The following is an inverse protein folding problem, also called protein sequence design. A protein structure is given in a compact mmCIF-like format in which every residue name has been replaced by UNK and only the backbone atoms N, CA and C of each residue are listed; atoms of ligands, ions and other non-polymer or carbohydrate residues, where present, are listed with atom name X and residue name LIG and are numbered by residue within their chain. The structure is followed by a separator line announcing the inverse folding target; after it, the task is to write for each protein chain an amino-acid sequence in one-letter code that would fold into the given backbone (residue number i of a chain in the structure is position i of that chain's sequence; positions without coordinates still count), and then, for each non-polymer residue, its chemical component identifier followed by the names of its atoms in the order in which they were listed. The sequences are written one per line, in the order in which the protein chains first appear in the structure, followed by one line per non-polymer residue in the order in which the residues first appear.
data_IF_244780800050
#
_entry.id   IF_244780800050
#
_cell.length_a   1.000
_cell.length_b   1.000
_cell.length_c   1.000
_cell.angle_alpha   90.00
_cell.angle_beta   90.00
_cell.angle_gamma   90.00
#
_symmetry.space_group_name_H-M   'P 1'
#
loop_
_entity.id
_entity.type
_entity.pdbx_description
1 polymer ?
#
# COMPACT_ATOMS: atom_id res chain seq x y z
N UNK A 1 -31.58 -31.41 41.18
CA UNK A 1 -31.77 -32.99 40.30
C UNK A 1 -31.74 -33.59 39.26
N UNK A 2 -30.26 -34.05 39.51
CA UNK A 2 -29.65 -34.75 38.01
C UNK A 2 -30.54 -36.03 37.93
N UNK A 3 -30.35 -36.86 36.36
CA UNK A 3 -29.26 -37.61 36.28
C UNK A 3 -28.30 -37.51 34.30
N UNK A 4 -27.50 -37.24 33.96
CA UNK A 4 -26.23 -38.57 34.19
C UNK A 4 -27.03 -39.61 33.42
N UNK A 5 -26.11 -39.85 32.13
CA UNK A 5 -25.62 -41.31 31.35
C UNK A 5 -24.96 -40.62 30.30
N UNK A 6 -24.02 -40.54 29.72
CA UNK A 6 -22.91 -41.57 29.85
C UNK A 6 -22.89 -42.33 28.57
N UNK A 7 -21.52 -42.11 27.71
CA UNK A 7 -20.73 -43.11 27.24
C UNK A 7 -20.86 -44.28 25.58
N UNK A 8 -20.15 -43.82 25.33
CA UNK A 8 -19.11 -45.20 24.32
C UNK A 8 -20.02 -45.46 23.12
N UNK A 9 -19.27 -45.64 22.20
CA UNK A 9 -17.56 -46.16 21.94
C UNK A 9 -17.12 -45.88 20.77
N UNK A 10 -15.79 -46.26 20.41
CA UNK A 10 -14.85 -47.18 20.14
C UNK A 10 -15.62 -47.84 19.00
N UNK A 11 -14.65 -47.77 17.65
CA UNK A 11 -13.29 -48.55 17.43
C UNK A 11 -13.10 -48.89 15.85
N UNK A 12 -12.01 -48.16 14.94
CA UNK A 12 -11.20 -49.35 14.50
C UNK A 12 -11.27 -49.56 12.91
N UNK A 13 -11.01 -49.56 12.04
CA UNK A 13 -10.10 -50.30 11.08
C UNK A 13 -8.68 -49.94 10.37
N UNK A 14 -7.92 -50.23 10.75
CA UNK A 14 -7.22 -50.03 9.77
C UNK A 14 -7.12 -51.07 8.29
N UNK A 15 -7.21 -51.31 7.42
CA UNK A 15 -6.54 -51.81 6.25
C UNK A 15 -5.76 -51.44 4.95
N UNK A 16 -4.69 -51.95 4.96
CA UNK A 16 -3.72 -51.63 4.35
C UNK A 16 -3.46 -52.41 2.30
N UNK A 17 -3.81 -51.90 1.74
CA UNK A 17 -3.99 -52.75 0.14
C UNK A 17 -2.46 -52.27 -0.36
N UNK A 18 -1.45 -53.16 -0.25
CA UNK A 18 0.13 -53.31 -1.57
C UNK A 18 -0.59 -53.93 -2.52
N UNK A 19 0.06 -53.45 -3.65
CA UNK A 19 0.15 -54.36 -4.91
C UNK A 19 0.72 -53.69 -5.86
N UNK A 20 1.78 -53.48 -6.45
CA UNK A 20 2.54 -53.98 -7.77
C UNK A 20 3.01 -53.63 -8.34
N UNK A 21 4.06 -52.91 -8.48
CA UNK A 21 4.85 -52.59 -9.75
C UNK A 21 5.25 -53.57 -10.58
N UNK A 22 4.99 -53.36 -12.16
CA UNK A 22 5.99 -53.90 -13.06
C UNK A 22 6.90 -53.09 -13.51
N UNK A 23 8.35 -53.80 -13.42
CA UNK A 23 9.31 -53.59 -14.21
C UNK A 23 9.45 -53.90 -15.84
N UNK A 24 9.52 -52.80 -16.33
CA UNK A 24 9.99 -53.36 -17.84
C UNK A 24 11.12 -52.58 -18.66
N UNK A 25 12.14 -53.52 -19.02
CA UNK A 25 12.91 -53.11 -19.54
C UNK A 25 13.23 -52.81 -20.81
N UNK A 26 13.72 -51.60 -21.07
CA UNK A 26 15.36 -51.82 -22.32
C UNK A 26 14.14 -51.57 -23.47
N UNK A 27 14.62 -50.44 -24.19
CA UNK A 27 15.64 -49.97 -25.72
C UNK A 27 15.60 -49.09 -25.78
N UNK A 28 17.20 -48.94 -25.94
CA UNK A 28 18.19 -47.93 -27.17
C UNK A 28 17.82 -47.85 -28.24
N UNK A 29 17.59 -46.17 -28.57
CA UNK A 29 17.45 -45.68 -29.46
C UNK A 29 17.92 -44.55 -29.33
N UNK A 30 19.49 -44.17 -29.60
CA UNK A 30 20.07 -42.84 -29.76
C UNK A 30 19.65 -42.02 -31.29
N UNK A 31 18.68 -40.86 -31.13
CA UNK A 31 18.87 -40.12 -32.07
C UNK A 31 19.22 -38.96 -31.84
N UNK A 32 20.71 -38.34 -32.30
CA UNK A 32 21.70 -37.33 -31.90
C UNK A 32 20.99 -36.11 -32.76
N UNK A 33 20.64 -34.98 -32.07
CA UNK A 33 19.17 -33.82 -32.75
C UNK A 33 20.36 -33.04 -32.49
N UNK A 34 21.21 -32.63 -33.51
CA UNK A 34 22.13 -31.48 -33.92
C UNK A 34 21.07 -30.22 -33.30
N UNK A 35 21.74 -29.57 -32.04
CA UNK A 35 21.04 -28.26 -31.64
C UNK A 35 22.20 -27.43 -32.03
N UNK A 36 21.51 -26.45 -33.29
CA UNK A 36 22.68 -25.34 -33.97
C UNK A 36 22.84 -24.61 -32.43
N UNK A 37 23.88 -23.77 -32.56
CA UNK A 37 24.30 -22.90 -31.65
C UNK A 37 23.68 -21.29 -31.76
N UNK A 38 23.04 -21.02 -30.72
CA UNK A 38 22.69 -19.69 -30.50
C UNK A 38 23.43 -18.76 -30.58
N UNK A 39 23.53 -17.89 -31.67
CA UNK A 39 24.21 -16.43 -31.63
C UNK A 39 23.96 -15.60 -30.76
N UNK A 40 25.18 -14.97 -30.25
CA UNK A 40 25.12 -14.23 -29.23
C UNK A 40 24.19 -12.84 -29.41
N UNK A 41 23.42 -12.85 -29.03
CA UNK A 41 22.60 -11.47 -29.00
C UNK A 41 23.49 -10.30 -28.63
N UNK A 42 24.10 -9.62 -29.32
CA UNK A 42 24.90 -8.68 -30.05
C UNK A 42 23.85 -6.93 -29.16
N UNK A 43 24.23 -7.08 -27.77
CA UNK A 43 23.78 -5.58 -27.33
C UNK A 43 23.71 -4.17 -27.96
N UNK A 44 22.07 -3.93 -28.14
CA UNK A 44 21.62 -3.13 -29.00
C UNK A 44 21.21 -1.94 -27.78
N UNK A 45 22.73 -1.76 -26.67
CA UNK A 45 22.52 -0.32 -25.66
C UNK A 45 23.32 0.44 -26.12
N UNK A 46 22.98 1.70 -26.91
CA UNK A 46 23.91 2.66 -27.16
C UNK A 46 23.44 3.75 -28.48
N UNK A 47 21.81 4.35 -28.16
CA UNK A 47 21.34 5.63 -28.67
C UNK A 47 20.58 6.25 -28.12
N UNK A 48 20.32 6.02 -27.02
CA UNK A 48 19.49 6.62 -25.81
C UNK A 48 20.00 8.28 -24.88
N UNK A 49 21.57 7.90 -24.95
CA UNK A 49 22.44 8.72 -23.64
C UNK A 49 22.52 9.83 -24.73
N UNK A 50 22.67 10.73 -25.81
CA UNK A 50 22.96 11.74 -26.34
C UNK A 50 22.21 13.13 -26.37
N UNK A 51 20.53 13.04 -26.22
CA UNK A 51 19.71 14.13 -25.88
C UNK A 51 19.91 14.45 -24.85
N UNK A 52 20.22 14.03 -23.81
CA UNK A 52 20.18 14.26 -22.45
C UNK A 52 21.39 14.98 -22.21
N UNK A 53 22.17 15.83 -22.64
CA UNK A 53 23.44 16.17 -22.35
C UNK A 53 23.46 17.39 -23.02
N UNK A 54 22.46 18.15 -23.26
CA UNK A 54 23.20 19.58 -23.85
C UNK A 54 21.73 20.67 -23.53
N UNK A 55 21.32 20.55 -22.63
CA UNK A 55 20.59 21.61 -21.74
C UNK A 55 20.83 21.87 -20.40
N UNK A 56 22.16 20.97 -19.69
CA UNK A 56 22.24 21.71 -18.14
C UNK A 56 23.36 21.82 -17.84
N UNK A 57 23.75 23.36 -18.21
CA UNK A 57 24.70 24.13 -18.02
C UNK A 57 23.61 25.12 -16.92
N UNK A 58 23.42 24.82 -16.15
CA UNK A 58 22.98 25.41 -14.73
C UNK A 58 23.44 25.34 -13.76
N UNK A 59 24.46 26.48 -13.23
CA UNK A 59 24.92 26.51 -12.02
C UNK A 59 24.11 25.13 -10.96
N UNK A 60 24.49 23.90 -11.10
CA UNK A 60 24.08 23.17 -9.55
C UNK A 60 24.72 23.35 -8.18
N UNK A 61 24.28 24.55 -7.04
CA UNK A 61 23.89 24.49 -6.11
C UNK A 61 23.35 23.13 -5.43
N UNK A 62 23.88 22.12 -5.48
CA UNK A 62 23.96 21.08 -4.75
C UNK A 62 23.58 21.29 -3.07
N UNK A 63 22.31 22.50 -2.92
CA UNK A 63 21.67 22.39 -1.64
C UNK A 63 21.13 20.97 -1.26
N UNK A 64 22.21 20.46 0.05
CA UNK A 64 21.14 18.96 0.50
C UNK A 64 19.69 19.38 0.37
N UNK A 65 18.90 18.28 -0.15
CA UNK A 65 17.19 18.50 -0.14
C UNK A 65 17.14 18.98 1.79
N UNK A 66 16.04 20.22 1.70
CA UNK A 66 15.60 20.31 2.99
C UNK A 66 14.89 19.43 3.47
N UNK A 67 14.66 18.85 4.34
CA UNK A 67 14.41 17.76 5.57
C UNK A 67 13.50 19.10 6.24
N UNK A 68 12.09 18.42 6.29
CA UNK A 68 11.34 18.63 7.44
C UNK A 68 11.59 18.92 9.05
N UNK A 69 11.57 19.73 9.78
CA UNK A 69 12.19 19.81 11.11
C UNK A 69 11.10 18.91 11.99
N UNK A 70 9.68 18.37 11.66
CA UNK A 70 9.14 17.31 12.46
C UNK A 70 9.11 15.93 11.10
N UNK A 71 10.08 14.85 11.58
CA UNK A 71 10.35 13.84 10.91
C UNK A 71 9.44 12.91 10.99
N UNK A 72 7.98 12.72 12.02
CA UNK A 72 7.37 11.63 12.47
C UNK A 72 7.06 11.38 11.33
N UNK A 73 6.25 9.66 10.93
CA UNK A 73 5.47 9.43 9.92
C UNK A 73 4.10 10.22 10.09
N UNK A 74 3.66 10.67 8.61
CA UNK A 74 2.46 11.11 8.03
C UNK A 74 1.27 10.70 8.11
N UNK A 75 0.19 9.97 8.66
CA UNK A 75 -1.06 9.37 8.15
C UNK A 75 -1.63 10.56 7.26
N UNK A 76 -2.11 10.10 5.84
CA UNK A 76 -3.00 10.79 5.01
C UNK A 76 -4.36 10.26 4.93
N UNK A 77 -5.66 10.57 5.49
CA UNK A 77 -6.68 10.10 5.11
C UNK A 77 -7.63 10.70 4.84
N UNK A 78 -8.76 10.38 4.49
CA UNK A 78 -9.98 11.01 3.56
C UNK A 78 -10.52 9.99 2.79
N UNK A 79 -11.78 10.22 2.20
CA UNK A 79 -12.34 9.47 1.11
C UNK A 79 -12.02 8.77 -0.12
N UNK A 80 -12.71 7.97 -0.09
CA UNK A 80 -11.93 7.41 -1.37
C UNK A 80 -12.17 8.42 -2.68
N UNK A 81 -11.67 8.88 -3.76
CA UNK A 81 -11.87 9.51 -4.24
C UNK A 81 -11.55 11.31 -3.87
N UNK A 82 -10.89 11.46 -3.17
CA UNK A 82 -10.99 12.87 -2.46
C UNK A 82 -9.31 13.20 -3.12
N UNK A 83 -8.56 12.52 -3.79
CA UNK A 83 -7.00 13.32 -4.30
C UNK A 83 -6.13 12.67 -3.28
N UNK A 84 -6.00 11.93 -2.12
CA UNK A 84 -4.40 11.83 -1.68
C UNK A 84 -3.65 11.59 -2.40
N UNK A 85 -3.69 10.53 -3.11
CA UNK A 85 -2.67 9.77 -4.24
C UNK A 85 -2.27 11.23 -5.21
N UNK A 86 -2.76 11.44 -5.48
CA UNK A 86 -2.51 12.94 -6.22
C UNK A 86 -1.25 13.70 -5.53
N UNK A 87 -2.15 13.89 -4.28
CA UNK A 87 -1.55 14.84 -3.35
C UNK A 87 0.15 14.45 -2.89
N UNK A 88 0.18 13.57 -2.29
CA UNK A 88 1.37 12.71 -1.79
C UNK A 88 2.31 12.43 -3.08
N UNK A 89 2.15 12.14 -4.54
CA UNK A 89 2.89 12.20 -5.38
C UNK A 89 3.60 13.49 -5.46
N UNK A 90 2.64 14.41 -5.51
CA UNK A 90 3.20 15.77 -5.72
C UNK A 90 4.07 16.50 -4.67
N UNK A 91 3.63 15.37 -3.17
CA UNK A 91 4.73 15.75 -2.95
C UNK A 91 5.94 15.50 -2.73
N UNK A 92 6.25 14.31 -2.54
CA UNK A 92 6.83 13.26 -3.41
C UNK A 92 8.17 13.61 -4.66
N UNK A 93 7.65 14.17 -5.98
CA UNK A 93 7.98 15.18 -6.68
C UNK A 93 8.69 16.02 -6.71
N UNK A 94 8.25 16.99 -5.75
CA UNK A 94 8.54 18.61 -5.60
C UNK A 94 10.30 18.53 -4.60
N UNK A 95 9.70 17.16 -3.63
CA UNK A 95 10.62 16.83 -2.56
C UNK A 95 11.42 15.37 -3.04
N UNK A 96 12.20 15.16 -4.14
CA UNK A 96 13.24 14.06 -4.10
C UNK A 96 13.68 13.41 -2.66
N UNK A 97 13.31 12.11 -2.21
CA UNK A 97 14.47 11.94 -1.39
C UNK A 97 14.09 12.02 0.27
N UNK A 98 13.27 12.89 0.01
CA UNK A 98 12.70 13.21 1.38
C UNK A 98 11.50 12.28 2.12
N UNK A 99 10.66 11.77 0.94
CA UNK A 99 9.27 11.35 1.66
C UNK A 99 9.08 9.58 1.03
N UNK A 100 8.73 8.43 1.42
CA UNK A 100 8.39 7.66 1.50
C UNK A 100 7.05 6.94 1.49
N UNK A 101 6.61 6.67 0.02
CA UNK A 101 4.98 5.52 0.55
C UNK A 101 5.30 4.00 1.46
N UNK A 102 4.50 4.24 2.46
CA UNK A 102 4.47 2.87 3.18
C UNK A 102 3.86 1.73 2.19
N UNK A 103 4.40 1.68 1.55
CA UNK A 103 3.99 0.27 1.21
C UNK A 103 2.85 -0.94 1.55
N UNK A 104 2.36 -0.93 1.47
CA UNK A 104 1.27 -1.49 2.49
C UNK A 104 1.11 -3.17 1.69
N UNK A 105 0.49 -4.44 2.48
CA UNK A 105 0.71 -5.51 2.02
C UNK A 105 -0.96 -5.66 1.67
N UNK A 106 -1.49 -6.67 0.55
CA UNK A 106 -2.98 -7.01 0.17
C UNK A 106 -2.94 -8.11 -0.18
N UNK A 107 -4.22 -8.95 -0.04
CA UNK A 107 -4.52 -9.82 -0.54
C UNK A 107 -5.16 -9.84 -1.49
N UNK A 108 -5.73 -8.77 -2.35
CA UNK A 108 -5.82 -8.54 -3.39
C UNK A 108 -4.83 -8.59 -4.78
N UNK A 109 -5.62 -9.51 -6.00
CA UNK A 109 -4.57 -9.61 -7.12
C UNK A 109 -4.19 -8.30 -7.46
N UNK A 110 -3.31 -8.32 -8.42
CA UNK A 110 -2.61 -6.60 -8.75
C UNK A 110 -3.30 -6.49 -10.01
N UNK A 111 -3.62 -4.83 -10.36
CA UNK A 111 -4.06 -4.62 -11.33
C UNK A 111 -3.15 -4.54 -12.76
N UNK A 112 -3.87 -4.50 -13.80
CA UNK A 112 -2.84 -4.38 -15.11
C UNK A 112 -2.15 -2.64 -15.05
N UNK A 113 -0.82 -2.74 -14.74
CA UNK A 113 0.30 -2.04 -14.28
C UNK A 113 0.61 -2.10 -13.22
N UNK A 114 -0.07 -2.21 -12.36
CA UNK A 114 0.75 -2.42 -10.99
C UNK A 114 1.65 -3.57 -10.92
N UNK A 115 2.56 -3.23 -9.69
CA UNK A 115 4.30 -3.91 -9.63
C UNK A 115 3.86 -4.52 -8.08
N UNK A 116 4.87 -5.60 -7.28
CA UNK A 116 4.62 -5.83 -6.38
C UNK A 116 5.65 -5.31 -6.00
N UNK A 117 5.84 -4.92 -4.48
CA UNK A 117 6.88 -4.38 -3.74
C UNK A 117 6.93 -2.58 -4.23
N UNK A 118 5.72 -2.52 -5.24
CA UNK A 118 5.69 -1.07 -5.35
C UNK A 118 5.02 -0.61 -5.26
N UNK A 119 3.78 -0.86 -5.89
CA UNK A 119 2.07 -0.51 -5.47
C UNK A 119 1.66 -1.33 -4.11
N UNK A 120 1.97 -2.58 -4.32
CA UNK A 120 1.57 -3.36 -2.63
C UNK A 120 2.48 -4.67 -2.50
N UNK A 121 2.91 -4.85 -1.56
CA UNK A 121 3.55 -6.19 -1.62
C UNK A 121 1.96 -7.28 -1.36
N UNK A 122 1.76 -8.26 -2.48
CA UNK A 122 0.81 -9.01 -2.69
C UNK A 122 0.93 -10.59 -1.74
N UNK A 123 0.29 -10.50 -0.84
CA UNK A 123 0.17 -11.53 -0.40
C UNK A 123 -0.63 -12.37 -0.51
N UNK A 124 -0.95 -14.07 -0.23
CA UNK A 124 -2.03 -14.71 -0.12
C UNK A 124 -3.02 -14.49 1.47
N UNK A 125 -3.60 -14.78 1.78
CA UNK A 125 -5.02 -14.39 2.97
C UNK A 125 -3.96 -15.31 3.89
N UNK A 126 -3.56 -16.97 3.44
CA UNK A 126 -2.87 -17.33 4.73
C UNK A 126 -1.47 -16.47 5.08
N UNK A 127 -0.89 -15.91 4.19
CA UNK A 127 0.23 -15.42 4.96
C UNK A 127 -0.39 -14.05 5.63
N UNK A 128 -0.88 -13.01 5.05
CA UNK A 128 -1.53 -12.15 5.83
C UNK A 128 -1.90 -12.23 7.31
N UNK A 129 -2.78 -13.42 7.51
CA UNK A 129 -3.34 -13.86 8.69
C UNK A 129 -1.94 -14.05 9.28
N UNK A 130 -0.40 -14.73 9.07
CA UNK A 130 0.18 -15.17 9.54
C UNK A 130 1.28 -13.75 10.03
N UNK A 131 0.68 -12.61 9.29
CA UNK A 131 2.00 -11.65 9.82
C UNK A 131 0.79 -10.94 10.68
N UNK A 132 -0.37 -11.25 10.90
CA UNK A 132 -1.38 -10.59 11.71
C UNK A 132 -1.13 -11.00 12.88
N UNK A 133 -1.45 -12.27 12.81
CA UNK A 133 -0.81 -13.31 14.30
C UNK A 133 0.36 -12.86 14.73
N UNK A 134 1.61 -12.64 14.43
CA UNK A 134 2.59 -11.94 14.39
C UNK A 134 3.12 -10.75 14.93
N UNK A 135 1.96 -10.30 14.76
CA UNK A 135 2.03 -8.33 14.99
C UNK A 135 3.07 -7.69 14.10
N UNK A 136 2.71 -7.94 13.40
CA UNK A 136 3.78 -7.43 11.92
C UNK A 136 3.19 -6.03 11.28
N UNK A 137 1.77 -6.15 11.91
CA UNK A 137 1.41 -4.70 11.26
C UNK A 137 0.99 -3.59 12.06
N UNK A 138 1.10 -2.54 11.69
CA UNK A 138 0.88 -1.73 12.83
C UNK A 138 -0.43 -1.19 12.45
N UNK A 139 -1.18 -1.37 11.06
CA UNK A 139 -3.04 -1.35 11.03
C UNK A 139 -2.86 -2.65 10.15
N UNK A 140 -4.46 -3.16 10.30
CA UNK A 140 -4.82 -3.87 8.89
C UNK A 140 -6.49 -3.50 9.12
N UNK A 141 -6.89 -3.86 7.81
CA UNK A 141 -8.09 -4.12 7.96
C UNK A 141 -8.85 -4.70 6.48
N UNK A 142 -9.83 -5.13 6.66
CA UNK A 142 -10.54 -5.47 5.73
C UNK A 142 -11.14 -4.71 4.50
N UNK A 143 -11.13 -5.14 3.37
CA UNK A 143 -11.92 -4.44 2.68
C UNK A 143 -12.57 -5.07 1.11
N UNK A 144 -13.90 -5.29 1.08
CA UNK A 144 -14.88 -6.49 0.85
C UNK A 144 -13.71 -7.76 0.83
N UNK A 145 -13.80 -8.27 0.32
CA UNK A 145 -13.09 -9.60 0.36
C UNK A 145 -11.88 -9.67 0.75
N UNK A 146 -10.85 -8.28 0.32
CA UNK A 146 -9.50 -8.87 0.91
C UNK A 146 -8.91 -7.99 1.74
N UNK A 147 -7.94 -8.24 2.54
CA UNK A 147 -7.23 -7.34 3.42
C UNK A 147 -6.11 -6.74 2.92
N UNK A 148 -6.14 -5.56 3.81
CA UNK A 148 -4.69 -4.75 3.83
C UNK A 148 -4.08 -4.46 4.94
N UNK A 149 -2.63 -3.81 4.78
CA UNK A 149 -2.11 -3.66 6.30
C UNK A 149 -0.55 -3.20 5.84
N UNK A 150 -0.65 -2.20 7.15
CA UNK A 150 0.67 -1.38 6.87
C UNK A 150 2.11 -2.37 7.87
N UNK A 151 3.36 -2.68 7.36
CA UNK A 151 3.70 -3.26 8.56
C UNK A 151 5.04 -2.21 9.17
N UNK A 152 5.15 -2.78 10.21
CA UNK A 152 6.12 -1.74 11.38
C UNK A 152 7.97 -1.81 10.33
N UNK A 153 7.70 -2.97 9.64
CA UNK A 153 8.94 -3.10 8.94
C UNK A 153 9.13 -2.37 7.76
N UNK A 154 8.20 -2.11 7.13
CA UNK A 154 8.58 -1.26 5.60
C UNK A 154 8.78 0.60 6.84
N UNK A 155 7.94 0.78 7.64
CA UNK A 155 8.27 1.76 8.22
C UNK A 155 9.46 2.03 8.67
N UNK A 156 9.43 1.01 9.61
CA UNK A 156 11.49 1.41 10.31
C UNK A 156 12.36 1.17 9.17
N UNK A 157 12.11 -0.04 7.70
CA UNK A 157 13.15 0.98 6.71
C UNK A 157 13.56 1.78 6.29
N UNK A 158 12.45 2.59 5.92
CA UNK A 158 12.22 4.10 5.09
C UNK A 158 12.81 4.99 6.29
N UNK A 159 12.33 4.87 7.30
CA UNK A 159 12.24 6.17 8.72
C UNK A 159 14.02 5.91 8.86
N UNK A 160 14.76 4.43 8.85
CA UNK A 160 16.27 4.36 9.09
C UNK A 160 17.11 4.89 7.63
N UNK A 161 16.56 5.29 6.73
CA UNK A 161 16.75 5.86 5.33
C UNK A 161 17.25 7.38 5.47
N UNK A 162 16.40 7.73 6.10
CA UNK A 162 16.01 8.96 6.74
C UNK A 162 15.23 9.92 6.22
N UNK A 163 14.00 9.34 5.55
CA UNK A 163 13.04 10.04 4.82
C UNK A 163 12.15 9.60 5.94
N UNK A 164 11.00 10.84 5.87
CA UNK A 164 9.73 10.53 6.06
C UNK A 164 8.46 9.56 5.87
N UNK A 165 7.90 8.90 6.34
CA UNK A 165 6.77 8.21 6.05
C UNK A 165 5.83 8.83 5.53
N UNK A 166 5.30 8.14 4.26
CA UNK A 166 3.82 8.75 4.87
C UNK A 166 2.66 7.46 4.42
N UNK A 167 1.71 7.36 5.20
CA UNK A 167 0.96 6.05 5.50
C UNK A 167 -0.41 6.63 4.54
N UNK A 168 -0.55 5.88 3.71
CA UNK A 168 -2.11 6.37 3.08
C UNK A 168 -3.36 5.35 3.72
N UNK A 169 -3.85 5.53 3.96
CA UNK A 169 -4.76 4.39 5.33
C UNK A 169 -6.11 5.15 5.21
N UNK A 170 -6.54 4.35 5.71
CA UNK A 170 -8.39 4.28 5.59
C UNK A 170 -8.72 4.42 7.43
N UNK A 171 -9.86 5.05 7.76
CA UNK A 171 -10.25 5.69 8.91
C UNK A 171 -10.08 4.47 10.14
N UNK A 172 -10.13 3.00 9.58
CA UNK A 172 -9.98 1.98 10.69
C UNK A 172 -8.75 2.05 10.87
N UNK A 173 -7.80 1.96 10.00
CA UNK A 173 -6.68 2.17 9.98
C UNK A 173 -5.90 3.29 10.63
N UNK A 174 -6.19 4.27 10.69
CA UNK A 174 -6.09 5.70 11.46
C UNK A 174 -6.30 5.80 13.03
N UNK A 175 -7.26 4.96 13.33
CA UNK A 175 -7.38 4.47 14.95
C UNK A 175 -6.92 3.47 15.18
N UNK A 176 -6.47 2.43 14.47
CA UNK A 176 -4.88 1.59 14.79
C UNK A 176 -3.67 2.23 15.16
N UNK A 177 -3.39 2.79 14.39
CA UNK A 177 -2.13 3.64 14.43
C UNK A 177 -1.97 5.05 15.47
N UNK A 178 -3.35 4.97 15.87
CA UNK A 178 -3.50 5.99 16.90
C UNK A 178 -3.33 5.33 18.44
N UNK A 179 -3.65 4.22 18.36
CA UNK A 179 -3.62 2.63 19.32
C UNK A 179 -2.50 2.23 19.61
N UNK A 180 -1.28 2.40 18.33
CA UNK A 180 -0.06 1.66 18.58
C UNK A 180 0.84 2.12 19.14
N UNK A 181 2.26 2.19 19.19
CA UNK A 181 3.24 3.05 20.13
C UNK A 181 4.37 3.90 18.93
N UNK A 182 3.48 3.88 17.83
CA UNK A 182 4.04 4.85 16.57
C UNK A 182 2.92 6.46 16.56
N UNK A 183 4.23 7.58 17.24
CA UNK A 183 4.01 8.92 16.71
C UNK A 183 4.11 8.96 15.44
N UNK A 184 3.03 9.83 15.18
CA UNK A 184 2.86 10.02 14.14
C UNK A 184 1.94 11.36 13.72
N UNK A 185 2.04 12.46 12.81
CA UNK A 185 0.79 13.34 12.62
C UNK A 185 -0.03 13.23 11.77
N UNK A 186 -1.06 13.65 11.69
CA UNK A 186 -2.25 13.24 11.18
C UNK A 186 -2.91 14.20 10.54
N UNK A 187 -3.00 14.18 8.68
CA UNK A 187 -3.85 15.55 8.00
C UNK A 187 -4.83 14.09 7.30
N UNK A 188 -5.94 14.74 7.26
CA UNK A 188 -7.37 14.84 6.70
C UNK A 188 -7.68 15.47 5.11
N UNK A 189 -7.51 15.08 4.23
CA UNK A 189 -7.64 15.44 2.84
C UNK A 189 -9.61 15.40 2.97
N UNK A 190 -10.08 16.60 2.80
CA UNK A 190 -11.55 16.78 2.56
C UNK A 190 -11.94 17.00 1.19
N UNK A 191 -12.95 16.42 0.61
CA UNK A 191 -13.52 16.88 -0.41
C UNK A 191 -14.08 18.79 -0.24
N UNK A 192 -13.92 19.86 -1.07
CA UNK A 192 -14.53 20.68 -1.31
C UNK A 192 -16.73 20.34 -0.75
N UNK A 193 -17.08 19.62 -1.63
CA UNK A 193 -18.45 18.96 -0.73
C UNK A 193 -18.82 17.82 -1.46
N UNK A 194 -19.59 17.11 -0.70
CA UNK A 194 -20.38 15.64 -1.35
C UNK A 194 -20.30 15.38 -2.80
N UNK A 195 -21.28 16.35 -3.23
CA UNK A 195 -21.60 16.54 -4.72
C UNK A 195 -20.62 16.37 -5.47
N UNK A 196 -19.44 17.19 -5.28
CA UNK A 196 -18.11 16.87 -5.89
C UNK A 196 -17.32 15.62 -5.65
N UNK A 197 -17.17 15.07 -4.60
CA UNK A 197 -16.87 13.62 -4.15
C UNK A 197 -17.75 12.24 -5.14
N UNK A 198 -18.64 12.58 -5.43
CA UNK A 198 -19.81 11.77 -6.00
C UNK A 198 -18.97 11.91 -7.33
N UNK A 199 -19.14 13.12 -8.14
CA UNK A 199 -18.91 13.43 -9.52
C UNK A 199 -17.24 12.84 -10.02
N UNK A 200 -16.30 12.97 -8.61
CA UNK A 200 -14.84 12.62 -8.85
C UNK A 200 -15.26 10.84 -9.05
N UNK A 201 -15.59 10.06 -8.08
CA UNK A 201 -15.85 8.82 -7.96
C UNK A 201 -16.75 8.42 -9.07
N UNK A 202 -17.79 8.81 -9.65
CA UNK A 202 -17.88 8.13 -11.20
C UNK A 202 -17.06 8.99 -12.50
N UNK A 203 -16.75 9.86 -12.37
CA UNK A 203 -15.56 10.17 -13.60
C UNK A 203 -14.59 9.13 -13.95
N UNK A 204 -14.00 8.38 -12.78
CA UNK A 204 -13.31 7.13 -13.00
C UNK A 204 -13.45 6.26 -14.15
N UNK A 205 -14.98 6.27 -14.29
CA UNK A 205 -15.35 5.22 -15.18
C UNK A 205 -15.16 3.81 -15.19
N UNK A 206 -14.92 3.63 -13.45
CA UNK A 206 -14.24 1.63 -13.51
C UNK A 206 -15.30 0.85 -12.75
N UNK A 207 -16.12 2.34 -11.95
CA UNK A 207 -17.13 2.11 -11.03
C UNK A 207 -18.49 1.56 -11.26
N UNK A 208 -18.91 0.34 -10.71
CA UNK A 208 -20.69 0.46 -10.87
C UNK A 208 -21.14 1.25 -9.78
N UNK A 209 -22.66 1.62 -10.47
CA UNK A 209 -23.49 2.22 -9.58
C UNK A 209 -23.39 2.10 -8.06
N UNK A 210 -23.07 0.73 -7.51
CA UNK A 210 -23.96 0.03 -6.35
C UNK A 210 -21.95 0.27 -5.45
N UNK A 211 -21.23 0.48 -6.46
CA UNK A 211 -20.19 0.94 -5.96
C UNK A 211 -19.53 2.18 -5.35
N UNK A 212 -20.48 3.06 -6.20
CA UNK A 212 -20.31 4.56 -6.09
C UNK A 212 -21.43 4.85 -4.92
N UNK A 213 -22.32 4.53 -4.62
CA UNK A 213 -23.21 4.68 -3.83
C UNK A 213 -22.32 3.84 -2.30
N UNK A 214 -21.79 2.83 -2.22
CA UNK A 214 -21.68 1.95 -1.11
C UNK A 214 -20.09 2.99 -0.40
N UNK A 215 -19.68 3.48 -1.80
CA UNK A 215 -18.42 4.57 -1.59
C UNK A 215 -18.81 5.70 -0.41
N UNK A 216 -20.17 6.01 -1.22
CA UNK A 216 -20.37 7.70 -0.84
C UNK A 216 -21.20 7.38 0.92
N UNK A 217 -21.55 6.18 1.09
CA UNK A 217 -22.05 6.08 2.48
C UNK A 217 -21.12 5.96 3.43
N UNK A 218 -19.94 5.36 2.92
CA UNK A 218 -18.81 5.44 3.60
C UNK A 218 -17.93 6.82 3.69
N UNK A 219 -18.27 7.45 2.67
CA UNK A 219 -17.46 8.85 2.67
C UNK A 219 -17.83 10.03 3.69
N UNK A 220 -19.70 9.57 4.47
CA UNK A 220 -20.12 10.49 5.48
C UNK A 220 -19.35 10.19 6.97
N UNK A 221 -19.53 9.16 6.87
CA UNK A 221 -18.80 8.38 8.16
C UNK A 221 -17.15 8.84 8.45
N UNK A 222 -16.58 8.70 7.26
CA UNK A 222 -15.16 9.16 7.11
C UNK A 222 -15.02 10.76 7.12
N UNK A 223 -15.93 11.44 6.61
CA UNK A 223 -16.38 12.70 6.74
C UNK A 223 -16.31 13.20 8.16
N UNK A 224 -17.02 12.81 8.68
CA UNK A 224 -17.75 12.99 10.23
C UNK A 224 -16.71 12.54 11.18
N UNK A 225 -15.81 11.39 10.89
CA UNK A 225 -14.74 11.01 12.01
C UNK A 225 -13.46 12.18 11.36
N UNK A 226 -13.36 12.68 10.20
CA UNK A 226 -12.05 14.02 10.14
C UNK A 226 -12.53 15.15 10.36
N UNK A 227 -14.08 15.24 11.13
CA UNK A 227 -14.41 16.49 11.63
C UNK A 227 -14.67 16.18 13.48
N UNK A 228 -14.07 14.83 13.77
CA UNK A 228 -14.10 14.52 15.55
C UNK A 228 -12.41 14.96 15.95
N UNK A 229 -11.82 15.72 15.47
CA UNK A 229 -10.59 16.35 16.24
C UNK A 229 -9.38 15.51 16.65
N UNK A 230 -9.81 14.67 15.41
CA UNK A 230 -8.46 13.02 15.38
C UNK A 230 -7.84 13.44 14.47
N UNK A 231 -7.43 14.51 14.05
CA UNK A 231 -6.15 15.24 12.88
C UNK A 231 -5.73 16.62 13.26
N UNK A 232 -4.71 16.34 13.24
CA UNK A 232 -3.31 17.78 12.94
C UNK A 232 -3.73 19.03 12.40
N UNK A 233 -4.61 18.36 10.94
CA UNK A 233 -4.87 19.49 10.35
C UNK A 233 -5.88 18.76 9.10
N UNK A 234 -6.87 19.55 8.46
CA UNK A 234 -7.83 19.55 7.50
C UNK A 234 -7.64 19.77 6.79
N UNK A 235 -7.40 19.59 5.14
CA UNK A 235 -6.85 19.90 3.84
C UNK A 235 -8.53 19.94 2.73
N UNK A 236 -8.69 21.32 2.67
CA UNK A 236 -10.27 20.68 1.32
C UNK A 236 -9.26 20.91 0.09
N UNK A 237 -9.18 19.84 -0.87
CA UNK A 237 -8.75 19.65 -2.02
C UNK A 237 -9.95 19.94 -2.70
N UNK A 238 -10.38 20.78 -3.10
CA UNK A 238 -10.85 21.96 -4.41
C UNK A 238 -10.10 22.14 -5.33
N UNK A 239 -9.12 23.11 -5.27
CA UNK A 239 -8.22 23.46 -5.98
C UNK A 239 -7.00 22.55 -5.76
N UNK A 240 -6.07 21.87 -6.68
CA UNK A 240 -4.60 21.11 -6.53
C UNK A 240 -3.67 21.73 -6.01
N UNK A 241 -3.30 23.08 -6.32
CA UNK A 241 -2.57 23.87 -6.06
C UNK A 241 -2.52 24.96 -4.83
N UNK A 242 -3.15 25.02 -4.69
CA UNK A 242 -3.70 25.13 -2.65
C UNK A 242 -3.91 24.37 -1.90
N UNK A 243 -4.32 22.85 -2.52
CA UNK A 243 -4.32 22.01 -1.18
C UNK A 243 -2.60 21.47 -1.00
N UNK A 244 -1.86 21.48 -2.22
CA UNK A 244 -0.89 20.58 -2.01
C UNK A 244 0.05 21.49 -1.56
N UNK A 245 0.16 23.24 -1.83
CA UNK A 245 0.94 24.31 -0.77
C UNK A 245 0.35 24.04 0.81
N UNK A 246 -0.64 23.66 1.17
CA UNK A 246 -1.42 23.80 2.45
C UNK A 246 -0.57 22.52 3.22
N UNK A 247 -0.42 21.46 2.40
CA UNK A 247 0.30 20.17 3.02
C UNK A 247 1.86 20.46 2.98
N UNK A 248 2.50 20.57 1.91
CA UNK A 248 3.54 21.58 2.05
C UNK A 248 3.86 22.61 3.65
N UNK A 249 3.33 23.00 3.28
CA UNK A 249 3.40 24.67 4.76
C UNK A 249 3.47 24.43 5.76
N UNK A 250 2.30 22.88 5.89
CA UNK A 250 1.85 21.97 6.98
C UNK A 250 3.15 20.68 7.57
N UNK A 251 3.40 20.57 6.32
CA UNK A 251 4.64 19.30 6.63
C UNK A 251 6.04 19.92 6.94
N UNK A 252 6.43 21.40 6.60
CA UNK A 252 7.62 21.62 6.59
C UNK A 252 7.33 22.77 7.79
N UNK A 253 6.52 23.45 8.06
CA UNK A 253 6.35 24.24 9.70
C UNK A 253 6.71 23.88 10.64
N UNK A 254 7.00 24.19 11.29
CA UNK A 254 6.85 23.67 12.91
C UNK A 254 6.15 23.31 13.58
N UNK A 255 6.34 22.70 14.58
CA UNK A 255 5.17 21.81 15.32
C UNK A 255 4.96 23.09 16.12
N UNK A 256 3.44 23.39 16.34
CA UNK A 256 2.89 24.34 16.97
C UNK A 256 3.32 23.78 18.28
N UNK A 257 3.92 24.81 18.86
CA UNK A 257 4.23 23.98 21.06
C UNK A 257 2.87 23.52 21.01
N UNK A 258 2.77 22.78 21.68
CA UNK A 258 1.84 22.09 22.54
C UNK A 258 1.36 23.06 23.70
N UNK A 259 0.77 23.68 23.46
CA UNK A 259 -0.10 24.50 25.25
C UNK A 259 -0.70 23.73 25.68
#
# INVERSE_FOLDING_TARGET
MFPDAALATRSAAAAALRRIIPCCSSSSASTSAHIPAAKPFRRQQQQHSTWYRRHHTMSSSTSSPQLPSDRRPIVIAGPSGVGKGTLYKLLFERHPDVFALSISHTTRSPRPGERDGVDYYYVTKEHFKELVADDKFVESAQFGSNFYGTSKATIAEQSARGRVVVLDIEMEGVKQVKRSSIDARYVFIAPPSAEELERRLRGRGTESEESVRLRLARANEELEFGRSGAFDKIIVNDDLTVAIKELEDWVYGSPAASS
#
